data_IF_222829037544
#
_entry.id   IF_222829037544
#
_cell.length_a   1.000
_cell.length_b   1.000
_cell.length_c   1.000
_cell.angle_alpha   90.00
_cell.angle_beta   90.00
_cell.angle_gamma   90.00
#
_symmetry.space_group_name_H-M   'P 1'
#
loop_
_entity.id
_entity.type
_entity.pdbx_description
1 polymer ?
#
# COMPACT_ATOMS: atom_id res chain seq x y z
N UNK A 1 17.11 -18.63 -2.90
CA UNK A 1 15.72 -19.42 -3.91
C UNK A 1 14.53 -20.61 -3.19
N UNK A 2 13.48 -20.23 -2.90
CA UNK A 2 12.29 -21.41 -2.38
C UNK A 2 12.00 -22.38 -3.02
N UNK A 3 11.78 -23.78 -2.20
CA UNK A 3 11.31 -24.54 -3.66
C UNK A 3 10.29 -24.40 -3.11
N UNK A 4 9.26 -24.30 -4.10
CA UNK A 4 7.81 -24.39 -4.15
C UNK A 4 7.43 -26.41 -4.25
N UNK A 5 6.94 -26.98 -3.49
CA UNK A 5 6.92 -28.32 -3.76
C UNK A 5 5.55 -28.44 -4.43
N UNK A 6 5.62 -28.07 -5.52
CA UNK A 6 4.45 -28.13 -6.74
C UNK A 6 4.95 -27.72 -7.50
N UNK A 7 4.69 -28.42 -8.60
CA UNK A 7 4.84 -28.15 -10.07
C UNK A 7 4.52 -26.85 -10.74
N UNK A 8 4.74 -25.85 -10.46
CA UNK A 8 4.65 -24.64 -11.16
C UNK A 8 5.43 -24.04 -12.45
N UNK A 9 4.60 -23.19 -13.12
CA UNK A 9 5.63 -22.20 -14.46
C UNK A 9 5.48 -21.30 -13.83
N UNK A 10 6.48 -20.48 -13.85
CA UNK A 10 6.52 -18.63 -13.73
C UNK A 10 7.04 -17.79 -14.42
N UNK A 11 6.20 -16.83 -15.09
CA UNK A 11 6.41 -15.93 -15.90
C UNK A 11 6.19 -14.05 -15.50
N UNK A 12 7.28 -13.67 -16.17
CA UNK A 12 7.08 -12.29 -15.55
C UNK A 12 6.48 -11.50 -16.70
N UNK A 13 5.04 -11.22 -16.45
CA UNK A 13 3.89 -10.39 -17.33
C UNK A 13 3.85 -9.50 -17.13
N UNK A 14 4.42 -8.57 -16.61
CA UNK A 14 4.69 -7.51 -16.35
C UNK A 14 4.05 -6.20 -17.09
N UNK A 15 5.12 -6.37 -18.19
CA UNK A 15 4.67 -5.73 -19.38
C UNK A 15 3.61 -5.53 -20.10
N UNK A 16 2.61 -6.78 -19.78
CA UNK A 16 1.44 -6.73 -20.70
C UNK A 16 0.19 -6.08 -20.14
N UNK A 17 0.80 -5.50 -18.70
CA UNK A 17 -0.93 -5.12 -17.89
C UNK A 17 0.09 -3.81 -17.57
N UNK A 18 -0.90 -3.46 -17.21
CA UNK A 18 -1.09 -1.85 -16.73
C UNK A 18 -1.72 -1.36 -15.79
N UNK A 19 -1.24 -0.49 -14.48
CA UNK A 19 -2.02 -0.36 -13.29
C UNK A 19 -2.48 0.85 -13.43
N UNK A 20 -3.70 1.66 -13.40
CA UNK A 20 -4.27 3.11 -13.08
C UNK A 20 -4.99 2.37 -11.29
N UNK A 21 -4.47 3.72 -10.99
CA UNK A 21 -5.51 4.26 -9.40
C UNK A 21 -6.18 5.25 -9.47
N UNK A 22 -7.38 5.34 -9.10
CA UNK A 22 -8.54 5.56 -8.86
C UNK A 22 -8.38 6.10 -7.26
N UNK A 23 -7.77 7.33 -6.73
CA UNK A 23 -8.23 7.32 -5.26
C UNK A 23 -8.74 8.36 -4.74
N UNK A 24 -9.32 8.00 -4.11
CA UNK A 24 -10.52 9.17 -3.33
C UNK A 24 -12.14 8.40 -3.22
N UNK A 25 -12.67 8.92 -2.33
CA UNK A 25 -14.35 8.54 -2.24
C UNK A 25 -15.06 8.42 -3.57
N UNK A 26 -15.22 9.20 -4.93
CA UNK A 26 -15.51 8.78 -5.65
C UNK A 26 -15.18 7.83 -6.68
N UNK A 27 -14.20 6.98 -6.21
CA UNK A 27 -13.48 5.78 -7.19
C UNK A 27 -14.23 4.98 -7.55
N UNK A 28 -15.57 4.33 -6.95
CA UNK A 28 -16.25 3.66 -7.52
C UNK A 28 -17.00 3.99 -8.50
N UNK A 29 -17.39 5.26 -8.44
CA UNK A 29 -18.41 5.97 -9.02
C UNK A 29 -17.86 6.19 -10.79
N UNK A 30 -16.25 6.93 -10.53
CA UNK A 30 -15.44 7.60 -11.60
C UNK A 30 -14.89 6.33 -12.00
N UNK A 31 -14.66 5.08 -11.62
CA UNK A 31 -14.46 4.06 -12.44
C UNK A 31 -15.47 3.40 -13.04
N UNK A 32 -16.79 3.33 -12.64
CA UNK A 32 -17.79 3.00 -13.18
C UNK A 32 -18.28 1.57 -12.65
N UNK A 33 -17.83 1.21 -11.81
CA UNK A 33 -18.33 -0.13 -11.26
C UNK A 33 -19.27 -0.33 -9.94
N UNK A 34 -19.63 -1.31 -9.66
CA UNK A 34 -19.88 -1.06 -8.00
C UNK A 34 -19.25 -1.31 -6.77
N UNK A 35 -19.42 -1.02 -5.57
CA UNK A 35 -19.09 -0.87 -4.33
C UNK A 35 -17.94 -2.16 -4.44
N UNK A 36 -16.82 -2.56 -4.02
CA UNK A 36 -15.99 -3.58 -3.80
C UNK A 36 -15.55 -3.39 -2.50
N UNK A 37 -15.93 -4.49 -1.08
CA UNK A 37 -15.45 -4.31 -0.24
C UNK A 37 -15.33 -6.30 0.37
N UNK A 38 -14.22 -6.42 1.37
CA UNK A 38 -13.04 -5.49 2.19
C UNK A 38 -12.50 -5.09 1.04
N UNK A 39 -10.69 -4.59 2.07
CA UNK A 39 -9.92 -4.45 0.89
C UNK A 39 -9.52 -5.52 0.28
N UNK A 40 -8.75 -5.48 -0.63
CA UNK A 40 -8.38 -6.61 -1.63
C UNK A 40 -9.70 -7.36 -2.66
N UNK A 41 -11.11 -6.73 -2.01
CA UNK A 41 -12.19 -7.56 -3.05
C UNK A 41 -11.55 -7.05 -4.11
N UNK A 42 -12.18 -7.79 -5.28
CA UNK A 42 -11.69 -8.08 -6.69
C UNK A 42 -12.66 -8.30 -7.96
N UNK A 43 -13.09 -7.49 -8.81
CA UNK A 43 -13.88 -8.12 -9.55
C UNK A 43 -13.51 -7.67 -11.18
N UNK A 44 -13.68 -8.84 -12.28
CA UNK A 44 -13.54 -8.38 -13.55
C UNK A 44 -15.02 -7.54 -13.98
N UNK A 45 -14.46 -6.58 -14.92
CA UNK A 45 -15.87 -6.16 -15.65
C UNK A 45 -15.53 -5.55 -16.66
N UNK A 46 -16.06 -5.37 -17.50
CA UNK A 46 -16.40 -4.58 -19.33
C UNK A 46 -16.41 -3.34 -19.49
N UNK A 47 -16.22 -2.08 -19.58
CA UNK A 47 -16.35 -0.69 -19.45
C UNK A 47 -15.89 -0.23 -21.12
N UNK A 48 -17.13 -0.09 -21.95
CA UNK A 48 -16.83 0.58 -23.25
C UNK A 48 -15.58 -0.41 -23.93
N UNK A 49 -15.74 -1.85 -23.65
CA UNK A 49 -15.20 -2.67 -24.41
C UNK A 49 -13.79 -2.27 -24.09
N UNK A 50 -13.41 -2.37 -22.94
CA UNK A 50 -12.00 -2.65 -21.97
C UNK A 50 -12.72 -3.53 -20.67
N UNK A 51 -11.63 -4.78 -20.54
CA UNK A 51 -11.96 -5.16 -19.23
C UNK A 51 -10.93 -4.93 -18.60
N UNK A 52 -11.47 -4.89 -17.39
CA UNK A 52 -10.81 -4.16 -16.18
C UNK A 52 -11.27 -5.39 -14.80
N UNK A 53 -9.75 -5.73 -14.66
CA UNK A 53 -10.03 -6.18 -12.91
C UNK A 53 -9.76 -5.04 -11.79
N UNK A 54 -10.70 -4.32 -11.27
CA UNK A 54 -10.63 -3.78 -10.35
C UNK A 54 -10.02 -4.40 -8.96
N UNK A 55 -9.69 -3.84 -8.01
CA UNK A 55 -8.55 -4.51 -6.69
C UNK A 55 -9.12 -3.21 -6.05
N UNK A 56 -10.11 -3.41 -5.10
CA UNK A 56 -10.31 -2.22 -3.29
C UNK A 56 -9.07 -2.12 -2.83
N UNK A 57 -9.05 -0.81 -3.08
CA UNK A 57 -7.68 -0.92 -1.90
C UNK A 57 -8.37 0.30 -0.87
N UNK A 58 -7.27 0.40 0.30
CA UNK A 58 -8.05 1.72 1.45
C UNK A 58 -8.15 3.12 1.03
N UNK A 59 -7.86 3.42 -0.16
CA UNK A 59 -8.18 4.87 -0.65
C UNK A 59 -8.89 5.25 -1.91
N UNK A 60 -9.33 3.40 -2.33
CA UNK A 60 -9.79 3.58 -3.71
C UNK A 60 -9.62 2.30 -4.52
N UNK A 61 -9.61 2.55 -5.58
CA UNK A 61 -8.88 1.34 -6.18
C UNK A 61 -7.99 1.00 -7.26
N UNK A 62 -7.45 -0.02 -7.19
CA UNK A 62 -6.29 -0.24 -7.83
C UNK A 62 -6.98 -0.96 -9.84
N UNK A 63 -7.06 0.04 -10.83
CA UNK A 63 -7.81 -0.55 -12.69
C UNK A 63 -6.88 -1.31 -12.80
N UNK A 64 -6.60 -2.61 -12.93
CA UNK A 64 -5.44 -3.25 -14.18
C UNK A 64 -6.19 -3.77 -15.13
N UNK A 65 -5.67 -3.57 -16.25
CA UNK A 65 -5.71 -3.75 -17.13
C UNK A 65 -4.41 -4.41 -18.01
N UNK A 66 -5.11 -4.54 -19.68
CA UNK A 66 -3.85 -4.99 -20.69
C UNK A 66 -3.13 -3.79 -20.69
N UNK A 67 -1.80 -3.80 -21.10
CA UNK A 67 -1.21 -2.56 -21.57
C UNK A 67 -1.59 -1.54 -22.72
N UNK A 68 -2.17 -2.30 -23.89
CA UNK A 68 -1.90 -1.89 -24.67
C UNK A 68 -4.00 -1.27 -24.66
N UNK A 69 -4.30 -1.20 -23.47
CA UNK A 69 -5.88 -0.61 -22.87
C UNK A 69 -5.38 0.92 -22.33
N UNK A 70 -4.21 0.87 -21.49
CA UNK A 70 -4.07 2.21 -20.74
C UNK A 70 -4.45 3.45 -20.54
N UNK A 71 -3.89 3.60 -22.03
CA UNK A 71 -4.67 5.44 -22.55
C UNK A 71 -6.23 5.08 -22.84
N UNK A 72 -6.70 4.06 -23.23
CA UNK A 72 -8.47 3.86 -23.07
C UNK A 72 -9.08 4.16 -21.83
N UNK A 73 -8.50 3.77 -20.91
CA UNK A 73 -8.75 3.38 -19.36
C UNK A 73 -8.54 4.73 -19.01
N UNK A 74 -7.60 5.26 -19.23
CA UNK A 74 -7.29 6.85 -18.65
C UNK A 74 -7.99 8.37 -18.94
N UNK A 75 -8.55 7.87 -20.46
CA UNK A 75 -9.53 8.77 -20.93
C UNK A 75 -10.77 8.73 -20.52
N UNK A 76 -10.84 7.35 -20.39
CA UNK A 76 -12.35 7.20 -19.90
C UNK A 76 -12.59 7.21 -18.64
N UNK A 77 -11.91 7.32 -17.64
CA UNK A 77 -11.65 7.93 -16.31
C UNK A 77 -11.48 9.37 -16.24
N UNK A 78 -10.82 10.37 -17.30
CA UNK A 78 -11.05 11.26 -17.33
C UNK A 78 -12.54 12.00 -17.37
N UNK A 79 -12.77 11.26 -18.33
CA UNK A 79 -14.31 11.62 -18.95
C UNK A 79 -15.67 11.50 -18.04
N UNK A 80 -14.92 10.54 -16.86
CA UNK A 80 -15.86 10.27 -15.76
C UNK A 80 -15.77 11.35 -14.51
N UNK A 81 -14.75 12.53 -15.19
CA UNK A 81 -14.30 12.81 -13.81
C UNK A 81 -12.93 12.72 -12.76
N UNK A 82 -12.27 11.75 -13.68
CA UNK A 82 -10.90 11.65 -12.26
C UNK A 82 -10.21 12.87 -13.05
N UNK A 83 -9.43 13.12 -12.25
CA UNK A 83 -8.30 14.33 -12.35
C UNK A 83 -6.68 13.68 -12.57
N UNK A 84 -6.16 13.89 -13.11
CA UNK A 84 -4.92 13.68 -13.14
C UNK A 84 -4.34 13.97 -11.73
N UNK A 85 -3.10 13.13 -11.32
CA UNK A 85 -1.77 13.65 -9.98
C UNK A 85 -0.75 13.05 -10.39
N UNK A 86 0.00 13.97 -9.33
CA UNK A 86 1.62 13.60 -9.47
C UNK A 86 1.54 12.55 -8.45
N UNK A 87 2.43 11.75 -8.26
CA UNK A 87 2.74 10.49 -7.46
C UNK A 87 3.10 11.61 -6.13
N UNK A 88 3.44 12.32 -5.84
CA UNK A 88 3.87 13.10 -4.98
C UNK A 88 2.73 13.36 -3.68
N UNK A 89 1.38 13.98 -5.27
CA UNK A 89 0.11 13.95 -3.82
C UNK A 89 -0.44 12.52 -3.65
N UNK A 90 -0.17 11.62 -4.30
CA UNK A 90 -1.26 10.08 -3.44
C UNK A 90 0.33 9.56 -2.66
N UNK A 91 1.18 10.30 -2.66
CA UNK A 91 2.48 9.82 -1.63
C UNK A 91 1.90 10.83 -0.27
N UNK A 92 1.28 11.64 -0.48
CA UNK A 92 0.69 12.19 1.00
C UNK A 92 -0.30 11.68 1.36
N UNK A 93 -1.31 11.34 0.54
CA UNK A 93 -2.50 10.39 0.47
C UNK A 93 -1.94 9.04 1.70
N UNK A 94 -0.77 8.24 1.20
CA UNK A 94 -0.37 7.01 1.66
C UNK A 94 -0.03 7.43 3.45
N UNK A 95 1.00 8.92 3.53
CA UNK A 95 1.45 9.31 4.79
C UNK A 95 0.60 9.40 5.54
N UNK A 96 -0.65 10.45 4.93
CA UNK A 96 -1.78 10.68 5.53
C UNK A 96 -2.48 9.75 6.62
N UNK A 97 -2.80 8.37 5.44
CA UNK A 97 -3.21 7.20 5.74
C UNK A 97 -2.44 6.33 6.50
N UNK A 98 -1.40 6.42 6.83
CA UNK A 98 -0.46 6.11 7.54
C UNK A 98 0.25 4.14 7.32
N UNK A 99 -0.30 3.98 6.09
CA UNK A 99 0.12 2.60 5.15
C UNK A 99 2.02 3.13 5.07
N UNK A 100 2.25 1.90 5.56
CA UNK A 100 4.23 2.15 5.38
C UNK A 100 4.42 1.38 3.92
N UNK A 101 5.28 1.36 3.22
CA UNK A 101 5.99 1.41 2.08
C UNK A 101 7.25 0.71 2.26
N UNK A 102 7.11 -0.63 1.70
CA UNK A 102 8.66 -1.33 1.44
C UNK A 102 9.60 -0.52 0.74
N UNK A 103 10.85 -1.00 1.50
CA UNK A 103 12.19 0.20 0.48
C UNK A 103 11.84 1.39 1.49
N UNK A 104 11.10 1.86 2.12
CA UNK A 104 11.22 3.07 2.93
C UNK A 104 10.88 2.31 5.02
N UNK A 105 9.42 2.53 4.69
CA UNK A 105 9.05 2.14 6.33
C UNK A 105 9.51 0.86 6.56
N UNK A 106 9.26 -0.14 5.32
CA UNK A 106 9.83 -1.59 5.77
C UNK A 106 11.21 -2.22 4.97
N UNK A 107 11.38 -2.88 5.51
CA UNK A 107 13.09 -3.57 4.53
C UNK A 107 12.93 -4.80 5.05
N UNK A 108 13.15 -5.87 4.66
CA UNK A 108 13.76 -7.17 4.50
C UNK A 108 14.09 -7.72 6.37
N UNK A 109 14.70 -6.82 6.78
CA UNK A 109 14.72 -6.45 8.30
C UNK A 109 13.74 -5.90 9.63
N UNK A 110 12.62 -6.16 8.91
CA UNK A 110 11.44 -4.99 9.61
C UNK A 110 10.89 -6.39 9.72
N UNK A 111 9.51 -6.58 10.72
CA UNK A 111 8.85 -7.49 11.19
C UNK A 111 7.62 -7.08 11.00
N UNK A 112 6.33 -7.49 10.31
CA UNK A 112 5.43 -7.02 10.62
C UNK A 112 4.19 -6.39 11.40
N UNK A 113 4.70 -6.53 13.21
CA UNK A 113 4.22 -6.12 14.23
C UNK A 113 5.30 -4.35 14.31
N UNK A 114 6.39 -4.24 13.78
CA UNK A 114 7.28 -3.03 13.86
C UNK A 114 6.81 -2.23 13.02
N UNK A 115 6.15 -2.72 11.59
CA UNK A 115 5.38 -1.97 10.89
C UNK A 115 3.79 -1.82 11.23
N UNK A 116 3.46 -2.39 12.07
CA UNK A 116 2.21 -2.22 12.76
C UNK A 116 0.82 -2.96 11.50
N UNK A 117 1.35 -3.63 11.11
CA UNK A 117 0.63 -4.25 9.88
C UNK A 117 -0.05 -5.94 9.96
N UNK A 118 0.39 -6.46 11.28
CA UNK A 118 0.70 -7.55 11.59
C UNK A 118 -1.08 -8.14 11.35
N UNK A 119 -2.25 -7.14 11.81
CA UNK A 119 -3.87 -7.72 12.01
C UNK A 119 -4.39 -7.52 10.13
N UNK A 120 -3.63 -6.74 9.71
CA UNK A 120 -4.04 -6.48 8.56
C UNK A 120 -3.42 -7.62 7.34
N UNK A 121 -1.91 -7.89 7.19
CA UNK A 121 -1.19 -8.70 6.24
C UNK A 121 -0.85 -10.08 6.92
N UNK A 122 -1.02 -10.62 8.61
CA UNK A 122 -0.64 -11.32 8.68
C UNK A 122 -2.07 -12.52 9.14
N UNK A 123 -1.73 -14.09 8.87
CA UNK A 123 -2.91 -14.57 9.38
C UNK A 123 -2.45 -15.14 10.26
N UNK A 124 -2.84 -15.51 11.25
CA UNK A 124 -2.08 -16.50 12.48
C UNK A 124 -3.26 -17.56 12.32
N UNK A 125 -3.76 -17.78 11.42
CA UNK A 125 -4.66 -19.00 11.72
C UNK A 125 -4.67 -20.14 10.13
N UNK A 126 -3.82 -19.27 9.46
CA UNK A 126 -3.54 -20.31 8.12
C UNK A 126 -2.70 -21.04 8.45
N UNK A 127 -2.58 -22.09 7.66
CA UNK A 127 -1.25 -23.58 7.82
C UNK A 127 0.14 -22.56 7.60
N UNK A 128 1.41 -23.83 7.88
CA UNK A 128 2.65 -22.93 8.05
C UNK A 128 3.04 -22.14 6.93
N UNK A 129 3.29 -20.95 7.30
CA UNK A 129 4.34 -20.16 5.79
C UNK A 129 5.68 -19.76 6.63
N UNK A 130 6.68 -19.41 6.00
CA UNK A 130 8.15 -19.24 6.13
C UNK A 130 7.92 -18.37 6.69
N UNK A 131 8.54 -17.52 7.75
CA UNK A 131 9.18 -16.83 9.14
C UNK A 131 8.29 -16.95 9.89
N UNK A 132 6.52 -17.54 9.87
CA UNK A 132 6.09 -17.74 10.80
C UNK A 132 6.23 -18.10 12.47
N UNK A 133 7.43 -18.49 12.35
CA UNK A 133 7.83 -19.00 13.80
C UNK A 133 7.68 -17.17 15.00
N UNK A 134 8.91 -16.57 13.54
CA UNK A 134 9.15 -15.33 14.00
C UNK A 134 8.09 -14.44 14.48
N UNK A 135 7.37 -14.38 13.80
CA UNK A 135 5.80 -13.48 13.16
C UNK A 135 4.78 -14.18 14.84
N UNK A 136 5.11 -15.27 14.94
CA UNK A 136 3.87 -16.29 15.82
C UNK A 136 4.24 -15.78 17.44
N UNK A 137 5.78 -15.96 17.54
CA UNK A 137 6.49 -16.12 18.75
C UNK A 137 6.03 -14.50 19.13
N UNK A 138 6.79 -13.71 18.15
CA UNK A 138 6.22 -11.98 19.01
C UNK A 138 4.90 -12.03 19.32
N UNK A 139 3.78 -12.22 18.53
CA UNK A 139 2.35 -12.55 18.72
C UNK A 139 1.65 -12.54 19.79
N UNK A 140 2.66 -14.02 20.23
CA UNK A 140 1.60 -14.49 21.66
C UNK A 140 2.89 -14.45 22.86
N UNK A 141 3.71 -14.27 22.66
CA UNK A 141 4.60 -14.15 23.85
C UNK A 141 5.61 -12.86 23.64
N UNK A 142 5.55 -11.97 22.73
CA UNK A 142 6.48 -10.94 23.28
C UNK A 142 5.58 -9.46 22.51
N UNK A 143 6.72 -8.19 22.45
CA UNK A 143 6.50 -6.99 21.54
C UNK A 143 7.73 -6.67 21.19
N UNK A 144 6.69 -6.10 20.19
CA UNK A 144 8.15 -5.19 18.98
C UNK A 144 9.12 -4.74 19.82
N UNK A 145 10.08 -4.20 19.08
CA UNK A 145 11.38 -3.63 19.80
C UNK A 145 11.53 -2.31 19.11
N UNK A 146 10.65 -1.82 18.25
CA UNK A 146 10.42 -1.00 17.38
C UNK A 146 8.72 -0.65 17.13
N UNK A 147 8.65 0.79 16.98
CA UNK A 147 6.88 0.25 16.39
C UNK A 147 6.83 1.78 15.35
N UNK A 148 6.43 1.66 13.97
CA UNK A 148 6.24 2.89 13.12
C UNK A 148 5.55 3.69 13.31
N UNK A 149 5.68 4.97 13.70
CA UNK A 149 4.68 6.04 14.11
C UNK A 149 4.93 6.68 12.81
N UNK A 150 3.44 7.86 13.26
CA UNK A 150 3.48 9.33 12.86
C UNK A 150 3.82 10.23 13.34
N UNK A 151 4.68 11.63 12.93
CA UNK A 151 5.22 12.35 13.17
C UNK A 151 4.19 13.88 12.65
N UNK A 152 4.30 14.52 13.50
CA UNK A 152 3.82 16.49 12.95
C UNK A 152 4.62 17.15 13.69
N UNK A 153 5.50 17.86 12.59
CA UNK A 153 6.82 18.12 12.66
C UNK A 153 6.28 19.59 12.59
N UNK A 154 7.00 20.73 13.03
CA UNK A 154 6.63 22.59 13.05
C UNK A 154 8.02 22.84 12.10
N UNK A 155 8.73 21.75 11.71
CA UNK A 155 10.05 21.76 10.55
C UNK A 155 10.10 20.82 9.58
N UNK A 156 10.86 20.87 8.34
CA UNK A 156 11.07 19.85 7.67
C UNK A 156 12.12 19.44 7.79
N UNK A 157 12.38 17.82 7.57
CA UNK A 157 13.05 16.57 8.06
C UNK A 157 12.91 15.87 6.43
N UNK A 158 13.93 14.93 6.18
CA UNK A 158 14.21 14.39 5.28
C UNK A 158 14.21 12.91 5.56
N UNK A 159 13.74 11.78 5.02
CA UNK A 159 14.22 10.26 4.87
C UNK A 159 15.71 10.42 5.95
N UNK A 160 15.74 9.31 6.41
CA UNK A 160 17.22 8.96 6.98
C UNK A 160 17.48 10.05 8.45
N UNK A 161 16.90 11.09 8.56
CA UNK A 161 17.11 11.98 10.09
C UNK A 161 17.05 11.13 10.88
N UNK A 162 17.66 11.35 11.46
CA UNK A 162 18.03 10.85 13.09
C UNK A 162 16.54 11.18 13.90
N UNK A 163 15.73 10.69 14.77
CA UNK A 163 14.96 10.95 15.57
C UNK A 163 15.32 11.17 16.86
N UNK A 164 15.78 11.91 18.02
CA UNK A 164 16.94 11.90 18.87
C UNK A 164 15.85 12.65 20.08
N UNK A 165 15.91 12.03 21.45
CA UNK A 165 15.45 12.20 22.39
C UNK A 165 16.27 12.46 23.60
N UNK A 166 16.43 14.01 24.07
CA UNK A 166 17.84 14.15 24.55
C UNK A 166 18.87 14.00 23.75
N UNK A 167 20.16 13.19 24.61
CA UNK A 167 21.55 13.03 23.53
C UNK A 167 21.09 11.78 22.93
N UNK A 168 20.15 10.40 22.94
CA UNK A 168 19.77 9.39 22.46
C UNK A 168 18.87 9.39 21.02
N UNK A 169 19.80 8.73 20.29
CA UNK A 169 18.75 8.11 18.93
C UNK A 169 17.88 7.58 19.18
N UNK A 170 16.89 7.47 19.11
CA UNK A 170 15.60 6.64 18.91
C UNK A 170 14.88 5.91 17.99
N UNK A 171 15.08 6.28 16.59
CA UNK A 171 14.28 5.93 15.52
C UNK A 171 15.49 7.25 14.61
N UNK A 172 14.41 6.78 12.99
CA UNK A 172 14.96 7.18 12.02
C UNK A 172 13.48 8.04 10.88
N UNK A 173 13.54 8.84 10.86
CA UNK A 173 12.73 9.14 9.38
C UNK A 173 12.69 8.48 8.12
N UNK A 174 11.11 7.89 8.04
CA UNK A 174 11.30 7.18 6.94
C UNK A 174 11.00 8.02 5.71
N UNK A 175 9.34 8.09 5.50
CA UNK A 175 9.13 9.01 4.68
C UNK A 175 8.44 10.50 5.08
N UNK A 176 8.62 11.63 4.80
CA UNK A 176 8.38 13.23 5.44
C UNK A 176 7.44 13.77 3.53
N UNK A 177 6.53 14.11 4.21
CA UNK A 177 5.39 15.16 3.61
C UNK A 177 5.29 15.82 4.19
N UNK A 178 4.66 17.10 2.85
CA UNK A 178 3.87 18.30 3.60
C UNK A 178 2.64 17.79 3.27
N UNK A 179 1.80 17.63 4.37
CA UNK A 179 0.51 17.31 4.47
C UNK A 179 -0.06 18.71 4.56
N UNK A 180 -1.51 18.87 3.49
CA UNK A 180 -2.02 20.15 3.35
C UNK A 180 -3.41 19.74 4.66
N UNK A 181 -3.51 18.72 4.64
CA UNK A 181 -4.55 18.24 5.49
C UNK A 181 -3.98 18.34 7.18
N UNK A 182 -2.76 18.39 7.31
CA UNK A 182 -2.02 18.80 8.45
C UNK A 182 -2.14 17.14 9.59
N UNK A 183 -2.36 16.07 9.00
CA UNK A 183 -2.80 14.48 9.52
C UNK A 183 -1.43 14.10 9.59
N UNK A 184 -1.84 13.13 10.42
CA UNK A 184 -0.60 11.85 11.21
C UNK A 184 -1.09 10.17 11.16
N UNK A 185 -0.95 9.40 9.76
CA UNK A 185 -1.79 8.76 9.43
C UNK A 185 -1.53 7.52 10.47
N UNK A 186 -0.64 7.47 11.30
CA UNK A 186 -0.27 6.45 12.53
C UNK A 186 0.00 7.22 13.81
N UNK A 187 -0.68 6.69 14.94
CA UNK A 187 -1.13 6.74 16.38
C UNK A 187 0.49 7.42 17.00
#
# INVERSE_FOLDING_TARGET
>A
MYSIGREVEIEDIAADWSIVSVIGPAAVEVAGTSPLSPEHAQRVYEREGVEILAVATDLGLDLIVRAERSEQLQELLARSGAAEVSEAAAEILRVESGRPRFGREMTTATIPQEAGIDERAVSFTKGCYIGQETVARLHYRGKPNRHLRGLRLESPVSPGDAIVLGDREIGTVGTAVLSPAGRSGLP
#
